data_IF_323358911095
#
_entry.id   IF_323358911095
#
_cell.length_a   1.000
_cell.length_b   1.000
_cell.length_c   1.000
_cell.angle_alpha   90.00
_cell.angle_beta   90.00
_cell.angle_gamma   90.00
#
_symmetry.space_group_name_H-M   'P 1'
#
loop_
_entity.id
_entity.type
_entity.pdbx_description
1 polymer ?
#
# COMPACT_ATOMS: atom_id res chain seq x y z
N UNK A 1 -21.39 85.01 -24.72
CA UNK A 1 -22.59 83.90 -24.13
C UNK A 1 -22.45 82.56 -24.29
N UNK A 2 -22.38 81.72 -23.57
CA UNK A 2 -22.15 80.51 -23.22
C UNK A 2 -21.42 79.64 -24.08
N UNK A 3 -20.34 79.49 -23.66
CA UNK A 3 -19.89 78.06 -22.61
C UNK A 3 -20.41 77.16 -22.63
N UNK A 4 -19.57 75.43 -23.25
CA UNK A 4 -20.36 74.49 -23.05
C UNK A 4 -19.48 73.53 -22.63
N UNK A 5 -20.12 72.83 -21.16
CA UNK A 5 -19.27 72.13 -19.97
C UNK A 5 -19.69 70.80 -20.51
N UNK A 6 -18.50 70.06 -20.69
CA UNK A 6 -18.29 68.59 -20.35
C UNK A 6 -18.58 67.86 -18.87
N UNK A 7 -19.44 67.43 -18.63
CA UNK A 7 -18.52 65.97 -18.21
C UNK A 7 -19.66 64.68 -18.46
N UNK A 8 -18.41 63.41 -18.32
CA UNK A 8 -19.33 62.44 -17.97
C UNK A 8 -19.05 61.12 -18.78
N UNK A 9 -17.32 61.11 -18.91
CA UNK A 9 -16.85 59.24 -19.21
C UNK A 9 -17.38 58.74 -18.07
N UNK A 10 -18.29 58.05 -17.87
CA UNK A 10 -18.97 57.16 -17.25
C UNK A 10 -17.92 55.68 -17.42
N UNK A 11 -17.14 55.27 -16.74
CA UNK A 11 -16.10 54.44 -16.72
C UNK A 11 -16.67 53.37 -16.24
N UNK A 12 -17.17 52.59 -17.55
CA UNK A 12 -17.61 51.33 -16.55
C UNK A 12 -16.84 49.96 -16.08
N UNK A 13 -17.18 50.55 -14.76
CA UNK A 13 -16.66 49.01 -13.39
C UNK A 13 -16.68 48.10 -14.14
N UNK A 14 -15.77 47.65 -14.49
CA UNK A 14 -15.48 46.12 -14.10
C UNK A 14 -15.53 45.33 -13.22
N UNK A 15 -16.51 44.63 -13.18
CA UNK A 15 -16.93 43.85 -12.12
C UNK A 15 -16.22 42.86 -11.20
N UNK A 16 -15.70 43.88 -9.91
CA UNK A 16 -14.65 43.80 -9.21
C UNK A 16 -14.61 42.28 -8.91
N UNK A 17 -13.61 41.48 -9.12
CA UNK A 17 -13.48 40.18 -8.62
C UNK A 17 -14.01 39.17 -7.94
N UNK A 18 -14.87 38.21 -8.03
CA UNK A 18 -15.56 37.37 -7.00
C UNK A 18 -14.28 36.92 -6.06
N UNK A 19 -14.72 37.03 -4.82
CA UNK A 19 -13.81 36.70 -4.13
C UNK A 19 -13.43 35.04 -4.52
N UNK A 20 -11.99 34.63 -4.61
CA UNK A 20 -11.46 33.54 -4.46
C UNK A 20 -12.35 33.17 -2.95
N UNK A 21 -13.13 31.96 -3.45
CA UNK A 21 -13.48 31.16 -2.32
C UNK A 21 -12.14 30.91 -1.44
N UNK A 22 -12.05 30.89 -0.15
CA UNK A 22 -10.95 30.64 0.40
C UNK A 22 -10.85 28.98 -0.07
N UNK A 23 -9.60 28.90 -0.82
CA UNK A 23 -9.12 27.33 -1.41
C UNK A 23 -9.91 26.21 0.01
N UNK A 24 -10.65 25.39 -0.21
CA UNK A 24 -10.74 24.15 -0.07
C UNK A 24 -9.87 23.13 0.70
N UNK A 25 -9.59 23.76 1.99
CA UNK A 25 -8.85 23.43 2.99
C UNK A 25 -9.38 22.45 3.31
N UNK A 26 -8.94 21.24 2.16
CA UNK A 26 -9.11 19.60 2.73
C UNK A 26 -8.58 19.04 4.53
N UNK A 27 -9.65 18.96 4.99
CA UNK A 27 -9.96 19.09 6.46
C UNK A 27 -9.86 17.01 6.38
N UNK A 28 -8.53 16.90 7.39
CA UNK A 28 -8.31 15.76 7.48
C UNK A 28 -9.87 14.84 8.55
N UNK A 29 -10.26 15.95 9.33
CA UNK A 29 -11.31 15.43 9.84
C UNK A 29 -12.30 14.90 9.65
N UNK A 30 -12.47 16.22 8.48
CA UNK A 30 -13.45 15.59 6.68
C UNK A 30 -13.33 14.09 6.61
N UNK A 31 -12.26 13.71 6.00
CA UNK A 31 -12.04 12.47 5.08
C UNK A 31 -12.07 11.36 6.59
N UNK A 32 -11.45 11.55 7.56
CA UNK A 32 -11.85 10.45 8.63
C UNK A 32 -12.93 10.11 8.91
N UNK A 33 -13.67 11.29 9.15
CA UNK A 33 -15.33 10.83 9.40
C UNK A 33 -15.89 10.22 8.03
N UNK A 34 -15.72 10.17 7.18
CA UNK A 34 -15.98 10.22 5.82
C UNK A 34 -15.37 8.26 5.69
N UNK A 35 -14.12 8.12 6.25
CA UNK A 35 -13.46 6.91 6.09
C UNK A 35 -14.38 6.27 7.09
N UNK A 36 -15.07 6.24 7.95
CA UNK A 36 -16.17 5.62 8.78
C UNK A 36 -16.40 4.27 8.02
N UNK A 37 -17.25 4.45 7.23
CA UNK A 37 -17.74 3.66 6.14
C UNK A 37 -17.16 2.09 5.58
N UNK A 38 -15.73 2.79 5.31
CA UNK A 38 -14.47 1.96 4.68
C UNK A 38 -13.84 1.64 5.60
N UNK A 39 -14.08 1.75 6.79
CA UNK A 39 -12.74 1.23 7.99
C UNK A 39 -13.57 0.22 9.14
N UNK A 40 -15.12 0.54 8.73
CA UNK A 40 -15.91 -0.52 9.32
C UNK A 40 -16.12 -2.13 8.36
N UNK A 41 -15.76 -1.65 7.35
CA UNK A 41 -15.83 -2.72 5.88
C UNK A 41 -14.95 -3.35 6.40
N UNK A 42 -13.59 -2.73 6.05
CA UNK A 42 -11.39 -3.15 7.23
C UNK A 42 -12.29 -4.22 8.17
N UNK A 43 -12.63 -3.55 9.28
CA UNK A 43 -13.10 -3.95 10.50
C UNK A 43 -13.69 -5.43 10.32
N UNK A 44 -14.62 -5.71 9.48
CA UNK A 44 -15.68 -6.64 8.97
C UNK A 44 -14.44 -7.75 8.37
N UNK A 45 -13.96 -6.95 7.24
CA UNK A 45 -13.12 -8.21 6.81
C UNK A 45 -12.13 -9.10 7.62
N UNK A 46 -11.18 -7.87 8.57
CA UNK A 46 -10.49 -8.11 9.50
C UNK A 46 -11.35 -9.74 10.25
N UNK A 47 -12.28 -9.31 10.91
CA UNK A 47 -12.61 -10.27 11.54
C UNK A 47 -13.14 -11.62 11.26
N UNK A 48 -13.19 -11.73 9.92
CA UNK A 48 -13.73 -12.78 8.78
C UNK A 48 -12.24 -13.24 8.67
N UNK A 49 -11.28 -12.79 8.15
CA UNK A 49 -9.75 -13.10 8.10
C UNK A 49 -9.05 -13.81 9.60
N UNK A 50 -9.42 -12.83 10.66
CA UNK A 50 -9.00 -13.75 11.80
C UNK A 50 -9.66 -15.03 11.86
N UNK A 51 -11.10 -15.14 12.03
CA UNK A 51 -11.97 -16.33 12.35
C UNK A 51 -11.54 -17.44 11.04
N UNK A 52 -10.72 -16.86 10.17
CA UNK A 52 -10.78 -18.63 9.09
C UNK A 52 -9.03 -18.69 9.72
N UNK A 53 -8.42 -18.27 9.75
CA UNK A 53 -7.00 -18.16 10.47
C UNK A 53 -7.10 -18.94 11.80
N UNK A 54 -8.16 -18.64 12.80
CA UNK A 54 -8.18 -18.98 14.04
C UNK A 54 -8.96 -20.91 13.45
N UNK A 55 -9.73 -20.79 12.92
CA UNK A 55 -10.52 -22.29 12.46
C UNK A 55 -9.52 -23.02 11.83
N UNK A 56 -8.72 -22.57 10.89
CA UNK A 56 -7.70 -23.86 10.27
C UNK A 56 -6.50 -23.60 11.27
N UNK A 57 -6.18 -22.89 12.56
CA UNK A 57 -5.50 -23.64 13.62
C UNK A 57 -5.64 -24.59 14.23
N UNK A 58 -7.14 -24.63 14.43
CA UNK A 58 -8.04 -24.94 14.75
C UNK A 58 -8.47 -26.64 14.19
N UNK A 59 -8.33 -26.90 13.32
CA UNK A 59 -8.39 -27.91 12.57
C UNK A 59 -7.14 -28.38 12.08
N UNK A 60 -5.94 -28.02 12.04
CA UNK A 60 -4.41 -28.71 12.62
C UNK A 60 -3.79 -28.31 10.53
N UNK A 61 -4.88 -27.20 9.59
CA UNK A 61 -4.53 -27.07 8.02
C UNK A 61 -4.07 -25.73 8.25
N UNK A 62 -3.57 -25.11 9.71
CA UNK A 62 -2.74 -23.87 9.53
C UNK A 62 -1.57 -23.84 8.80
N UNK A 63 -1.18 -23.11 7.70
CA UNK A 63 0.50 -23.11 6.79
C UNK A 63 1.41 -22.69 8.38
N UNK A 64 0.63 -21.59 9.34
CA UNK A 64 1.38 -20.93 10.31
C UNK A 64 2.15 -21.85 11.03
N UNK A 65 1.30 -23.29 11.49
CA UNK A 65 1.50 -24.15 12.11
C UNK A 65 2.63 -25.14 11.50
N UNK A 66 2.43 -25.01 10.50
CA UNK A 66 3.66 -25.96 9.48
C UNK A 66 5.22 -25.45 9.52
N UNK A 67 5.20 -24.26 9.87
CA UNK A 67 5.89 -23.06 9.46
C UNK A 67 6.61 -23.05 11.01
N UNK A 68 5.94 -22.41 11.74
CA UNK A 68 6.44 -22.31 13.28
C UNK A 68 5.13 -23.43 14.12
N UNK A 69 5.83 -24.54 14.18
CA UNK A 69 5.37 -25.42 15.28
C UNK A 69 5.13 -25.10 16.41
N UNK A 70 5.68 -24.35 17.23
CA UNK A 70 5.26 -23.59 18.27
C UNK A 70 4.37 -23.24 18.72
N UNK A 71 3.84 -22.29 17.21
CA UNK A 71 2.45 -21.82 17.59
C UNK A 71 1.09 -22.83 17.05
N UNK A 72 1.32 -23.49 17.50
CA UNK A 72 0.11 -24.95 17.37
C UNK A 72 -0.64 -24.32 18.87
N UNK A 73 -1.25 -23.71 19.13
CA UNK A 73 -2.00 -23.13 20.44
C UNK A 73 -2.80 -22.04 19.39
N UNK A 74 -3.96 -21.15 19.22
CA UNK A 74 -4.54 -20.59 18.71
C UNK A 74 -5.24 -19.76 19.82
N UNK A 75 -5.20 -20.00 21.28
CA UNK A 75 -5.36 -19.05 22.65
C UNK A 75 -4.48 -18.31 22.69
N UNK A 76 -3.30 -19.27 22.82
CA UNK A 76 -1.75 -18.30 23.14
C UNK A 76 -0.93 -18.04 22.30
N UNK A 77 -1.19 -17.53 20.51
CA UNK A 77 -0.81 -17.00 19.40
C UNK A 77 -1.67 -15.99 19.21
N UNK A 78 -2.72 -15.18 19.97
CA UNK A 78 -4.44 -14.82 19.20
C UNK A 78 -3.48 -13.95 18.53
N UNK A 79 -3.07 -12.79 19.16
CA UNK A 79 -2.27 -11.38 18.58
C UNK A 79 -1.53 -11.30 17.14
N UNK A 80 -0.58 -12.74 17.21
CA UNK A 80 0.00 -13.11 16.54
C UNK A 80 -1.64 -13.35 15.23
N UNK A 81 -1.99 -14.08 15.18
CA UNK A 81 -3.32 -14.21 14.12
C UNK A 81 -4.02 -12.98 13.63
N UNK A 82 -4.17 -12.44 14.54
CA UNK A 82 -5.04 -10.69 14.66
C UNK A 82 -3.65 -9.96 13.76
N UNK A 83 -2.54 -9.81 14.19
CA UNK A 83 -1.35 -9.35 13.26
C UNK A 83 -1.75 -9.65 12.30
N UNK A 84 -1.69 -10.89 11.61
CA UNK A 84 -1.80 -11.71 10.31
C UNK A 84 -2.94 -11.08 9.34
N UNK A 85 -4.57 -11.03 9.76
CA UNK A 85 -5.77 -10.90 9.69
C UNK A 85 -5.22 -9.23 9.47
N UNK A 86 -4.51 -8.35 10.46
CA UNK A 86 -4.61 -6.90 9.91
C UNK A 86 -3.95 -6.66 8.36
N UNK A 87 -2.49 -7.90 8.33
CA UNK A 87 -1.61 -7.86 7.22
C UNK A 87 -2.32 -8.16 5.83
N UNK A 88 -3.15 -9.16 6.03
CA UNK A 88 -4.11 -9.61 4.90
C UNK A 88 -5.24 -8.69 4.59
N UNK A 89 -5.65 -7.84 5.59
CA UNK A 89 -6.72 -6.81 5.31
C UNK A 89 -5.83 -5.74 4.39
N UNK A 90 -4.83 -4.81 5.18
CA UNK A 90 -4.28 -4.02 5.07
C UNK A 90 -3.54 -4.56 3.45
N UNK A 91 -3.05 -5.01 2.88
CA UNK A 91 -2.96 -5.82 1.91
C UNK A 91 -3.81 -5.73 0.41
N UNK A 92 -5.18 -6.15 0.85
CA UNK A 92 -6.43 -6.11 0.05
C UNK A 92 -6.72 -4.86 -0.08
N UNK A 93 -7.09 -3.89 0.89
CA UNK A 93 -6.94 -2.55 0.77
C UNK A 93 -5.48 -1.88 0.13
N UNK A 94 -4.37 -2.03 0.28
CA UNK A 94 -3.76 -1.45 -0.40
C UNK A 94 -4.13 -1.88 -2.19
N UNK A 95 -3.91 -2.68 -2.36
CA UNK A 95 -4.91 -3.13 -3.48
C UNK A 95 -5.66 -2.68 -4.03
N UNK A 96 -6.88 -2.51 -3.74
CA UNK A 96 -8.02 -1.87 -3.68
C UNK A 96 -7.46 -0.01 -4.13
N UNK A 97 -7.14 0.58 -3.16
CA UNK A 97 -6.34 1.62 -3.25
C UNK A 97 -5.52 2.47 -4.36
N UNK A 98 -4.71 0.97 -4.80
CA UNK A 98 -3.78 1.19 -6.04
C UNK A 98 -4.48 1.53 -7.18
N UNK A 99 -5.87 0.37 -7.33
CA UNK A 99 -6.16 0.21 -8.52
C UNK A 99 -6.97 1.51 -8.13
N UNK A 100 -7.93 2.36 -7.71
CA UNK A 100 -8.64 3.60 -7.01
C UNK A 100 -7.68 4.43 -8.32
N UNK A 101 -6.43 4.56 -7.66
CA UNK A 101 -5.22 5.85 -7.96
C UNK A 101 -4.99 5.26 -9.40
N UNK A 102 -4.97 4.10 -9.98
CA UNK A 102 -4.46 4.30 -11.30
C UNK A 102 -5.74 4.29 -12.12
N UNK A 103 -7.29 3.95 -11.93
CA UNK A 103 -8.05 4.55 -12.58
C UNK A 103 -8.70 6.35 -12.89
N UNK A 104 -8.16 6.84 -11.69
CA UNK A 104 -8.50 8.00 -11.50
C UNK A 104 -7.10 8.75 -12.26
N UNK A 105 -6.19 8.39 -12.66
CA UNK A 105 -5.14 9.14 -12.97
C UNK A 105 -5.08 8.14 -14.51
N UNK A 106 -6.08 7.33 -14.83
CA UNK A 106 -5.86 6.92 -16.06
C UNK A 106 -6.59 7.68 -17.67
N UNK A 107 -6.42 7.14 -18.74
CA UNK A 107 -7.58 7.60 -19.75
C UNK A 107 -8.58 7.22 -19.44
N UNK A 108 -9.68 8.28 -19.91
CA UNK A 108 -10.95 7.88 -19.62
C UNK A 108 -12.01 7.54 -20.44
N UNK A 109 -12.72 6.52 -20.18
CA UNK A 109 -13.83 6.15 -21.09
C UNK A 109 -14.76 7.38 -21.20
N UNK A 110 -15.49 7.66 -22.46
CA UNK A 110 -16.61 8.64 -22.77
C UNK A 110 -17.37 8.62 -21.85
N UNK A 111 -17.77 8.09 -21.19
CA UNK A 111 -18.90 8.02 -20.22
C UNK A 111 -18.49 6.71 -18.90
N UNK A 112 -17.92 7.77 -17.72
CA UNK A 112 -17.65 6.73 -16.70
C UNK A 112 -19.01 6.43 -16.19
N UNK A 113 -19.10 5.34 -15.60
CA UNK A 113 -19.98 4.65 -14.59
C UNK A 113 -20.08 5.42 -13.00
N UNK A 114 -18.59 5.84 -12.50
CA UNK A 114 -18.69 6.46 -11.36
C UNK A 114 -17.88 7.78 -11.69
N UNK A 115 -18.34 8.89 -11.10
CA UNK A 115 -17.92 10.33 -11.17
C UNK A 115 -16.52 10.59 -10.55
N UNK A 116 -15.74 11.15 -10.85
CA UNK A 116 -14.64 11.30 -11.02
C UNK A 116 -14.04 12.28 -9.11
N UNK A 117 -15.26 12.86 -8.91
CA UNK A 117 -15.30 12.82 -6.87
C UNK A 117 -15.18 11.88 -6.11
N UNK A 118 -16.07 11.23 -6.61
CA UNK A 118 -16.51 9.61 -5.96
C UNK A 118 -15.24 9.03 -6.01
N UNK A 119 -14.49 8.83 -7.01
CA UNK A 119 -13.71 8.05 -7.27
C UNK A 119 -12.08 8.44 -6.36
N UNK A 120 -12.49 9.96 -6.37
CA UNK A 120 -11.52 10.65 -5.71
C UNK A 120 -11.56 10.60 -4.11
N UNK A 121 -13.01 10.47 -3.45
CA UNK A 121 -13.15 10.22 -2.07
C UNK A 121 -13.09 8.59 -1.80
N UNK A 122 -13.59 7.87 -2.78
CA UNK A 122 -12.92 6.50 -1.92
C UNK A 122 -11.22 6.33 -1.77
N UNK A 123 -10.49 6.93 -2.87
CA UNK A 123 -8.97 6.78 -2.83
C UNK A 123 -8.64 6.83 -2.06
N UNK A 124 -9.02 8.46 -1.08
CA UNK A 124 -8.51 9.28 -0.10
C UNK A 124 -9.00 8.13 1.04
N UNK A 125 -10.27 7.94 1.14
CA UNK A 125 -10.82 7.10 2.80
C UNK A 125 -9.93 5.79 2.16
N UNK A 126 -10.35 4.88 1.41
CA UNK A 126 -9.38 3.77 1.60
C UNK A 126 -7.83 3.79 1.73
N UNK A 127 -6.89 4.51 1.16
CA UNK A 127 -5.91 4.82 1.59
C UNK A 127 -5.60 5.30 3.19
N UNK A 128 -6.26 6.43 3.79
CA UNK A 128 -6.26 6.11 5.40
C UNK A 128 -6.65 5.10 6.03
N UNK A 129 -7.60 4.41 5.21
CA UNK A 129 -7.69 2.73 6.54
C UNK A 129 -6.69 1.96 5.89
N UNK A 130 -6.36 1.86 4.54
CA UNK A 130 -4.70 0.95 4.46
C UNK A 130 -3.83 1.51 5.74
N UNK A 131 -3.40 2.56 5.88
CA UNK A 131 -2.17 3.18 6.28
C UNK A 131 -2.58 2.89 8.06
N UNK A 132 -3.98 2.65 8.43
CA UNK A 132 -4.61 2.42 9.58
C UNK A 132 -4.45 0.97 9.79
N UNK A 133 -5.15 0.18 9.11
CA UNK A 133 -4.59 -1.24 8.75
C UNK A 133 -3.18 -1.81 8.76
N UNK A 134 -2.22 -1.56 7.84
CA UNK A 134 -0.35 -1.54 8.00
C UNK A 134 -0.27 -1.56 9.03
N UNK A 135 -0.75 0.09 10.30
CA UNK A 135 -0.14 0.93 11.48
C UNK A 135 -0.60 -0.68 12.59
N UNK A 136 -1.80 -0.93 12.40
CA UNK A 136 -2.24 -1.90 13.15
C UNK A 136 -1.90 -3.16 13.65
N UNK A 137 -0.98 -4.02 12.14
CA UNK A 137 -0.22 -5.04 11.71
C UNK A 137 0.76 -5.20 12.15
N UNK A 138 1.30 -3.73 12.26
CA UNK A 138 3.03 -3.61 13.05
C UNK A 138 2.84 -3.87 14.30
N UNK A 139 1.94 -3.08 14.91
CA UNK A 139 1.62 -2.66 16.17
C UNK A 139 1.03 -4.10 17.73
N UNK A 140 0.32 -4.74 16.38
CA UNK A 140 -0.29 -5.79 17.08
C UNK A 140 1.14 -7.11 16.98
N UNK A 141 1.87 -7.13 16.08
CA UNK A 141 3.01 -7.57 16.19
C UNK A 141 3.81 -7.39 17.29
N UNK A 142 4.51 -5.94 17.67
CA UNK A 142 5.12 -5.59 18.54
C UNK A 142 4.28 -6.33 20.01
N UNK A 143 3.05 -5.92 19.75
CA UNK A 143 2.56 -6.44 21.18
C UNK A 143 2.40 -7.81 21.46
N UNK A 144 2.22 -8.99 20.33
CA UNK A 144 2.60 -10.02 20.62
C UNK A 144 3.95 -10.48 21.26
N UNK A 145 5.14 -9.97 20.77
CA UNK A 145 6.65 -9.42 21.06
C UNK A 145 6.84 -9.41 22.72
N UNK A 146 5.79 -8.87 22.94
CA UNK A 146 6.11 -8.11 24.50
C UNK A 146 5.46 -8.91 25.22
N UNK A 147 4.28 -9.77 24.89
CA UNK A 147 3.47 -10.53 25.77
C UNK A 147 4.61 -12.28 25.42
N UNK A 148 5.17 -12.39 24.63
CA UNK A 148 5.31 -13.42 24.08
C UNK A 148 6.78 -13.50 25.51
N UNK A 149 7.82 -12.81 25.06
CA UNK A 149 9.17 -12.59 25.92
C UNK A 149 8.90 -12.11 27.57
N UNK A 150 8.29 -13.15 27.79
CA UNK A 150 8.36 -13.35 29.33
C UNK A 150 9.26 -13.89 30.54
N UNK A 151 10.82 -14.18 29.95
CA UNK A 151 12.09 -14.01 30.67
C UNK A 151 12.90 -12.63 30.72
N UNK A 152 12.09 -11.11 29.72
CA UNK A 152 12.68 -10.09 30.34
C UNK A 152 11.90 -9.54 31.52
N UNK A 153 12.41 -8.61 31.84
CA UNK A 153 11.82 -7.28 32.94
C UNK A 153 10.68 -6.04 31.58
N UNK A 154 9.71 -6.03 32.28
CA UNK A 154 8.82 -5.09 31.42
C UNK A 154 9.21 -4.23 30.57
N UNK A 155 10.31 -3.17 30.85
CA UNK A 155 10.76 -1.90 30.07
C UNK A 155 11.79 -2.73 28.81
N UNK A 156 12.02 -4.04 29.10
CA UNK A 156 13.17 -4.55 28.42
C UNK A 156 12.09 -5.28 26.77
N UNK A 157 11.29 -5.78 27.26
CA UNK A 157 10.21 -6.98 26.86
C UNK A 157 9.31 -5.31 25.59
N UNK A 158 8.99 -4.18 26.26
CA UNK A 158 8.85 -3.34 25.51
C UNK A 158 9.77 -2.63 24.64
N UNK A 159 11.01 -2.62 24.82
CA UNK A 159 11.99 -2.44 23.59
C UNK A 159 12.44 -3.42 22.73
N UNK A 160 12.37 -4.82 23.39
CA UNK A 160 12.50 -5.27 22.14
C UNK A 160 11.03 -5.80 21.43
N UNK A 161 10.13 -5.51 21.85
CA UNK A 161 9.21 -5.57 21.05
C UNK A 161 8.72 -4.68 19.68
N UNK A 162 9.56 -3.55 20.65
CA UNK A 162 9.40 -2.34 19.18
C UNK A 162 10.15 -2.35 18.31
N UNK A 163 12.23 -2.87 18.86
CA UNK A 163 12.95 -2.87 18.15
C UNK A 163 12.97 -4.00 16.85
N UNK A 164 12.11 -5.32 17.70
CA UNK A 164 11.89 -6.23 16.31
C UNK A 164 10.77 -5.46 15.01
N UNK A 165 9.89 -4.79 15.88
CA UNK A 165 9.20 -4.43 14.82
C UNK A 165 9.28 -3.21 13.85
N UNK A 166 10.05 -1.98 14.67
CA UNK A 166 9.91 -0.57 14.32
C UNK A 166 11.78 -0.75 13.92
N UNK A 167 12.62 -0.84 14.57
CA UNK A 167 14.32 -0.62 14.33
C UNK A 167 14.39 -1.28 12.59
N UNK A 168 14.77 -0.53 11.87
CA UNK A 168 15.48 -1.29 10.44
C UNK A 168 16.80 -2.54 10.82
N UNK A 169 16.71 -3.38 10.65
CA UNK A 169 17.81 -4.43 10.46
C UNK A 169 17.91 -4.82 12.32
N UNK A 170 17.21 -4.84 12.90
CA UNK A 170 16.80 -5.34 14.26
C UNK A 170 16.65 -6.66 14.54
N UNK A 171 15.53 -6.67 13.46
CA UNK A 171 15.24 -8.38 13.93
C UNK A 171 16.26 -8.95 13.64
N UNK A 172 16.58 -10.28 14.23
CA UNK A 172 17.95 -10.76 13.40
C UNK A 172 17.24 -12.55 13.36
N UNK A 173 16.24 -12.81 13.08
CA UNK A 173 16.16 -14.15 12.58
C UNK A 173 15.57 -14.94 11.39
N UNK A 174 15.95 -15.38 10.63
CA UNK A 174 15.83 -16.33 9.46
C UNK A 174 15.39 -15.48 7.83
N UNK A 175 14.35 -15.29 7.56
CA UNK A 175 14.30 -14.80 6.31
C UNK A 175 13.20 -12.99 7.19
N UNK A 176 13.26 -12.66 7.96
CA UNK A 176 12.81 -11.73 8.95
C UNK A 176 13.89 -10.75 9.12
N UNK A 177 15.04 -11.15 8.87
CA UNK A 177 16.12 -9.83 8.91
C UNK A 177 15.93 -9.25 7.13
N UNK A 178 15.42 -9.74 6.49
CA UNK A 178 15.20 -9.34 5.20
C UNK A 178 13.58 -8.81 4.84
N UNK A 179 12.89 -9.67 5.19
CA UNK A 179 11.77 -9.81 5.10
C UNK A 179 10.58 -8.25 5.67
N UNK A 180 11.10 -8.05 7.05
CA UNK A 180 10.98 -7.28 7.87
C UNK A 180 11.02 -5.60 7.69
N UNK A 181 12.41 -5.16 6.97
CA UNK A 181 12.91 -4.29 7.16
C UNK A 181 12.35 -3.63 5.38
N UNK A 182 11.64 -5.14 4.49
CA UNK A 182 10.98 -4.64 3.34
C UNK A 182 9.52 -3.73 4.18
N UNK A 183 8.82 -4.67 4.89
CA UNK A 183 7.93 -4.14 5.52
C UNK A 183 7.57 -2.38 5.71
N UNK A 184 8.61 -2.81 7.18
CA UNK A 184 9.00 -1.31 7.66
C UNK A 184 9.06 -0.23 6.67
N UNK A 185 9.66 -0.57 5.75
CA UNK A 185 10.18 0.20 5.09
C UNK A 185 9.08 0.91 4.01
N UNK A 186 7.77 0.17 3.63
CA UNK A 186 6.28 0.41 3.33
C UNK A 186 5.30 1.10 4.42
N UNK A 187 5.86 0.14 5.67
CA UNK A 187 4.78 1.59 6.25
C UNK A 187 5.60 3.07 6.44
N UNK A 188 6.66 3.40 6.23
CA UNK A 188 7.56 4.43 6.65
C UNK A 188 7.47 4.98 5.58
N UNK A 189 7.28 4.46 4.04
CA UNK A 189 7.33 5.61 3.11
C UNK A 189 5.68 5.62 3.13
N UNK A 190 4.56 4.74 3.58
CA UNK A 190 3.12 4.55 3.53
C UNK A 190 2.73 5.99 4.22
N UNK A 191 3.02 6.52 5.26
CA UNK A 191 2.29 7.26 6.47
C UNK A 191 3.20 8.57 5.74
N UNK A 192 3.83 9.25 5.42
CA UNK A 192 4.46 10.45 4.61
C UNK A 192 3.83 10.92 3.63
N UNK A 193 4.19 9.51 2.70
CA UNK A 193 3.34 9.67 1.19
C UNK A 193 1.98 10.01 1.44
N UNK A 194 1.23 9.39 2.28
CA UNK A 194 -0.33 9.41 2.47
C UNK A 194 -0.88 10.84 2.74
N UNK A 195 0.03 10.76 4.00
CA UNK A 195 -0.14 12.45 4.76
C UNK A 195 0.40 13.48 3.49
N UNK A 196 0.86 13.48 2.95
CA UNK A 196 1.41 14.40 2.31
C UNK A 196 0.14 15.27 1.26
N UNK A 197 -0.61 14.76 1.16
CA UNK A 197 -2.13 14.97 0.77
C UNK A 197 -2.80 16.30 1.44
N UNK A 198 -2.55 16.29 2.57
CA UNK A 198 -2.85 17.34 3.50
C UNK A 198 -2.06 18.69 3.57
N UNK A 199 -1.36 18.25 3.47
CA UNK A 199 0.04 19.63 3.27
C UNK A 199 0.25 20.27 1.94
N UNK A 200 -0.38 19.36 1.08
CA UNK A 200 -0.31 19.75 -0.72
C UNK A 200 -0.69 20.79 -1.01
N UNK A 201 -1.13 22.38 0.03
CA UNK A 201 -1.17 23.56 -0.70
C UNK A 201 0.11 24.55 -0.26
N UNK A 202 1.34 23.54 0.39
CA UNK A 202 2.24 23.77 0.98
C UNK A 202 3.39 24.10 -0.03
N UNK A 203 3.73 22.49 -0.81
CA UNK A 203 4.12 22.21 -1.36
C UNK A 203 4.21 21.96 -2.79
N UNK A 204 2.92 22.35 -3.20
CA UNK A 204 2.67 22.56 -4.40
C UNK A 204 1.79 21.51 -4.97
N UNK A 205 1.24 21.75 -6.26
CA UNK A 205 0.52 20.09 -6.68
C UNK A 205 1.41 19.62 -7.99
N UNK A 206 2.57 20.07 -8.45
CA UNK A 206 3.37 19.36 -9.14
C UNK A 206 4.67 18.75 -8.00
N UNK A 207 4.89 18.90 -7.23
CA UNK A 207 5.06 18.35 -6.06
C UNK A 207 4.84 17.37 -5.47
N UNK A 208 3.53 17.18 -5.16
CA UNK A 208 3.05 16.66 -4.49
C UNK A 208 2.74 15.21 -5.45
N UNK A 209 2.34 15.76 -6.47
CA UNK A 209 2.38 14.74 -7.88
C UNK A 209 3.23 13.63 -8.47
N UNK A 210 4.67 14.14 -8.04
CA UNK A 210 5.82 13.69 -8.23
C UNK A 210 5.97 12.72 -7.25
N UNK A 211 5.90 13.18 -5.46
CA UNK A 211 6.15 12.51 -4.65
C UNK A 211 5.05 11.46 -4.53
N UNK A 212 3.57 11.19 -4.78
CA UNK A 212 2.85 10.64 -5.04
C UNK A 212 3.40 9.39 -5.94
N UNK A 213 3.48 9.55 -6.83
CA UNK A 213 4.01 8.60 -7.52
C UNK A 213 4.93 7.40 -6.94
N UNK A 214 6.06 7.26 -6.01
CA UNK A 214 6.20 6.83 -5.43
C UNK A 214 5.48 5.69 -4.61
N UNK A 215 4.34 5.90 -4.43
CA UNK A 215 3.62 5.25 -3.48
C UNK A 215 3.31 3.97 -4.03
N UNK A 216 3.48 3.52 -5.24
CA UNK A 216 3.56 2.49 -6.01
C UNK A 216 4.11 1.61 -5.37
N UNK A 217 5.72 2.06 -4.98
CA UNK A 217 6.61 1.36 -4.01
C UNK A 217 6.32 1.06 -2.81
N UNK A 218 5.57 1.69 -2.53
CA UNK A 218 5.14 1.02 -0.81
C UNK A 218 4.19 0.23 -0.98
N UNK A 219 3.15 -0.21 -2.01
CA UNK A 219 2.69 -1.39 -3.21
C UNK A 219 3.34 -2.38 -2.99
N UNK A 220 4.11 -2.26 -3.90
CA UNK A 220 5.16 -3.62 -4.39
C UNK A 220 6.27 -3.88 -3.13
N UNK A 221 6.68 -3.06 -1.66
CA UNK A 221 7.12 -3.29 -0.76
C UNK A 221 6.10 -4.50 0.04
N UNK A 222 5.15 -4.44 0.18
CA UNK A 222 3.91 -4.62 0.91
C UNK A 222 3.47 -6.11 0.05
N UNK A 223 3.75 -6.22 -1.24
CA UNK A 223 3.84 -7.65 -1.58
C UNK A 223 4.72 -8.87 -1.86
N UNK A 224 6.12 -7.49 -1.58
CA UNK A 224 7.07 -8.58 -1.36
C UNK A 224 7.48 -8.76 -0.21
N UNK A 225 6.89 -7.74 1.13
CA UNK A 225 7.11 -8.39 2.75
C UNK A 225 6.19 -9.40 2.78
N UNK A 226 4.90 -9.65 2.06
CA UNK A 226 3.65 -11.24 2.48
C UNK A 226 4.64 -12.09 1.71
N UNK A 227 4.72 -12.17 0.27
CA UNK A 227 5.51 -13.13 0.00
C UNK A 227 6.77 -13.90 0.15
N UNK A 228 7.78 -12.63 1.12
CA UNK A 228 9.08 -13.25 1.49
C UNK A 228 8.84 -13.54 3.37
N UNK A 229 7.46 -13.03 4.21
CA UNK A 229 7.55 -13.51 5.66
C UNK A 229 5.99 -14.05 5.82
N UNK A 230 4.89 -13.57 4.86
CA UNK A 230 3.71 -14.21 4.94
C UNK A 230 3.42 -15.76 5.14
N UNK A 231 3.72 -16.50 6.28
CA UNK A 231 3.45 -18.33 6.40
C UNK A 231 2.25 -18.49 5.82
N UNK A 232 1.27 -17.90 5.46
CA UNK A 232 -0.36 -18.34 4.78
C UNK A 232 0.46 -18.09 2.83
N UNK A 233 1.37 -17.73 2.39
CA UNK A 233 2.37 -17.44 1.14
C UNK A 233 3.61 -18.65 1.23
N UNK A 234 3.74 -19.11 2.12
CA UNK A 234 5.51 -19.65 2.45
C UNK A 234 5.32 -20.77 1.17
N UNK A 235 4.52 -21.53 1.09
CA UNK A 235 4.30 -22.73 0.34
C UNK A 235 4.58 -22.13 -1.08
N UNK A 236 4.35 -23.45 -1.85
CA UNK A 236 3.63 -22.90 -3.47
C UNK A 236 2.50 -23.74 -4.06
N UNK A 237 1.48 -22.71 -2.82
CA UNK A 237 0.35 -23.47 -3.07
C UNK A 237 -0.81 -22.30 -3.56
N UNK A 238 -2.15 -22.42 -3.45
CA UNK A 238 -2.85 -21.35 -3.92
C UNK A 238 -3.31 -20.11 -3.88
N UNK A 239 -2.66 -20.00 -2.14
CA UNK A 239 -3.07 -18.53 -1.50
C UNK A 239 -1.64 -17.54 -2.26
N UNK A 240 -0.48 -18.24 -2.77
CA UNK A 240 0.91 -17.41 -3.15
C UNK A 240 0.36 -17.01 -4.65
N UNK A 241 0.04 -18.31 -5.31
CA UNK A 241 -0.19 -17.77 -6.95
C UNK A 241 -1.67 -17.02 -7.18
N UNK A 242 -2.91 -17.31 -5.86
CA UNK A 242 -3.74 -15.88 -6.21
C UNK A 242 -3.39 -14.67 -6.09
N UNK A 243 -2.48 -14.70 -4.67
CA UNK A 243 -1.43 -13.49 -4.76
C UNK A 243 -1.08 -12.61 -5.85
N UNK A 244 -0.67 -13.49 -6.88
CA UNK A 244 0.26 -13.54 -8.06
C UNK A 244 -0.95 -13.21 -9.07
N UNK A 245 -1.61 -13.58 -9.15
CA UNK A 245 -3.09 -13.44 -10.11
C UNK A 245 -3.59 -11.93 -9.27
N UNK A 246 -3.44 -11.65 -8.45
CA UNK A 246 -4.01 -10.37 -8.34
C UNK A 246 -3.14 -8.77 -8.80
N UNK A 247 -1.84 -9.19 -9.18
CA UNK A 247 -1.04 -8.96 -9.42
C UNK A 247 -1.55 -8.17 -11.00
N UNK A 248 -2.14 -8.87 -11.52
CA UNK A 248 -2.62 -8.83 -13.31
C UNK A 248 -2.91 -7.17 -13.11
N UNK A 249 -4.06 -7.30 -12.49
CA UNK A 249 -4.88 -6.28 -12.93
C UNK A 249 -3.99 -5.10 -12.77
N UNK A 250 -3.62 -4.91 -11.94
CA UNK A 250 -2.38 -3.71 -10.98
C UNK A 250 -1.37 -3.32 -12.37
N UNK A 251 -0.67 -4.75 -12.53
CA UNK A 251 -0.01 -4.14 -13.76
C UNK A 251 -0.70 -3.61 -15.28
N UNK A 252 -1.20 -4.31 -15.59
CA UNK A 252 -1.74 -4.09 -16.77
C UNK A 252 -2.53 -2.58 -16.57
N UNK A 253 -2.96 -2.13 -15.42
CA UNK A 253 -3.53 -0.47 -15.36
C UNK A 253 -2.23 -0.15 -15.32
N UNK A 254 -1.40 -0.01 -14.46
CA UNK A 254 -0.12 0.69 -14.82
C UNK A 254 0.83 0.55 -16.32
N UNK A 255 0.54 -0.65 -16.80
CA UNK A 255 1.40 -0.20 -18.23
C UNK A 255 0.37 0.74 -18.93
N UNK A 256 -1.29 0.13 -19.04
CA UNK A 256 -2.26 1.09 -19.97
C UNK A 256 -1.88 3.06 -19.69
N UNK A 257 -2.04 3.06 -18.14
CA UNK A 257 -1.40 4.73 -17.97
C UNK A 257 -0.39 4.75 -18.67
N UNK A 258 0.97 4.22 -18.32
CA UNK A 258 2.01 4.40 -19.15
C UNK A 258 2.56 4.69 -20.75
N UNK A 259 1.40 3.58 -20.95
CA UNK A 259 1.23 3.93 -22.60
C UNK A 259 -0.33 4.76 -23.23
N UNK A 260 -0.64 5.15 -22.30
CA UNK A 260 -2.01 6.42 -22.77
C UNK A 260 -1.76 7.40 -21.48
N UNK A 261 -0.60 8.37 -21.38
CA UNK A 261 -0.43 9.33 -20.51
C UNK A 261 -1.66 10.12 -20.74
N UNK A 262 -2.18 10.97 -19.57
CA UNK A 262 -2.83 11.84 -19.85
C UNK A 262 -2.68 13.11 -20.30
N UNK A 263 -1.36 13.49 -19.61
CA UNK A 263 -0.65 14.38 -20.34
C UNK A 263 -0.35 14.95 -21.15
N UNK A 264 0.07 15.92 -22.54
CA UNK A 264 0.81 16.08 -23.79
C UNK A 264 2.50 15.97 -22.99
N UNK A 265 2.75 16.82 -22.28
CA UNK A 265 4.16 16.21 -21.75
C UNK A 265 4.68 15.25 -21.35
N UNK A 266 3.79 14.12 -20.83
CA UNK A 266 3.80 12.80 -20.42
C UNK A 266 4.35 11.46 -21.53
N UNK A 267 3.70 12.00 -23.02
CA UNK A 267 3.61 11.32 -23.73
C UNK A 267 5.35 11.12 -24.63
N UNK A 268 5.56 10.12 -25.30
CA UNK A 268 6.54 9.62 -25.46
C UNK A 268 6.79 10.36 -27.19
N UNK A 269 6.76 11.45 -27.30
CA UNK A 269 7.49 12.00 -28.56
C UNK A 269 8.66 11.62 -29.46
N UNK A 270 8.88 12.06 -30.71
CA UNK A 270 10.20 11.88 -31.36
C UNK A 270 11.09 12.49 -30.54
N UNK A 271 12.51 11.94 -30.23
CA UNK A 271 13.23 12.48 -29.65
C UNK A 271 14.07 13.87 -30.47
N UNK A 272 13.26 15.24 -30.24
CA UNK A 272 13.78 16.65 -30.10
C UNK A 272 15.14 16.75 -30.26
N UNK A 273 16.13 17.34 -31.55
CA UNK A 273 17.47 17.19 -30.93
C UNK A 273 17.42 18.44 -30.41
N UNK A 274 16.82 19.39 -30.19
CA UNK A 274 17.42 20.74 -29.59
C UNK A 274 17.50 20.85 -27.90
N UNK A 275 17.81 20.11 -27.06
CA UNK A 275 18.01 20.25 -25.75
C UNK A 275 18.59 18.77 -24.92
N UNK A 276 20.09 18.94 -25.01
CA UNK A 276 20.57 17.60 -24.18
C UNK A 276 19.25 16.77 -22.68
N UNK A 277 18.32 17.78 -22.13
CA UNK A 277 17.60 17.59 -21.36
C UNK A 277 16.71 16.44 -21.53
N UNK A 278 16.60 16.64 -22.91
CA UNK A 278 14.92 15.51 -22.94
C UNK A 278 15.69 14.09 -23.49
N UNK A 279 16.48 14.16 -23.77
CA UNK A 279 17.42 12.59 -23.94
C UNK A 279 17.47 11.35 -22.63
N UNK A 280 17.58 12.15 -21.54
CA UNK A 280 17.47 11.14 -20.37
C UNK A 280 15.77 11.26 -19.97
N UNK A 281 15.19 11.94 -19.67
CA UNK A 281 13.39 11.58 -19.65
C UNK A 281 12.70 10.82 -20.48
N UNK A 282 13.52 10.69 -21.81
CA UNK A 282 12.47 10.12 -23.08
C UNK A 282 12.79 8.49 -22.31
N UNK A 283 14.61 7.96 -22.07
CA UNK A 283 14.69 6.93 -21.90
C UNK A 283 14.27 6.56 -20.30
N UNK A 284 14.13 7.40 -19.48
CA UNK A 284 13.51 6.99 -18.08
C UNK A 284 11.78 6.27 -18.46
N UNK A 285 11.22 7.20 -19.67
CA UNK A 285 9.68 6.70 -20.13
C UNK A 285 9.67 5.47 -20.50
N UNK A 286 10.64 5.22 -21.56
CA UNK A 286 10.53 4.07 -22.65
C UNK A 286 11.69 2.87 -21.23
N UNK A 287 11.95 2.97 -20.86
CA UNK A 287 12.31 2.29 -19.48
C UNK A 287 11.23 1.72 -18.87
N UNK A 288 10.74 2.80 -18.03
CA UNK A 288 9.30 2.66 -17.26
C UNK A 288 8.38 1.60 -18.42
N UNK A 289 8.10 1.80 -19.87
CA UNK A 289 7.26 0.82 -19.93
C UNK A 289 7.43 -0.49 -20.29
N UNK A 290 8.91 -0.61 -20.41
CA UNK A 290 9.44 -1.83 -20.85
C UNK A 290 9.57 -2.15 -19.68
N UNK A 291 9.60 -1.90 -18.56
CA UNK A 291 9.62 -2.57 -17.14
C UNK A 291 8.36 -2.95 -16.94
N UNK A 292 7.17 -2.08 -17.11
CA UNK A 292 6.00 -2.35 -16.63
C UNK A 292 5.53 -3.66 -17.49
N UNK A 293 5.38 -3.73 -19.16
CA UNK A 293 5.26 -4.82 -20.22
C UNK A 293 6.23 -6.29 -19.51
N UNK A 294 7.48 -5.84 -19.23
CA UNK A 294 8.45 -7.40 -18.33
C UNK A 294 7.31 -7.46 -17.35
N UNK A 295 6.92 -6.98 -16.57
CA UNK A 295 6.31 -7.31 -15.16
C UNK A 295 5.32 -7.79 -15.34
N UNK A 296 4.30 -7.73 -16.26
CA UNK A 296 3.03 -8.16 -16.55
C UNK A 296 3.33 -9.69 -17.50
N UNK A 297 4.17 -9.93 -18.29
CA UNK A 297 4.62 -10.74 -19.35
C UNK A 297 5.21 -11.97 -17.65
N UNK A 298 6.14 -11.48 -17.06
CA UNK A 298 6.71 -12.17 -15.69
C UNK A 298 5.43 -12.97 -15.44
N UNK A 299 4.87 -11.96 -14.34
CA UNK A 299 3.13 -12.41 -13.79
C UNK A 299 2.12 -13.25 -14.21
N UNK A 300 2.70 -13.52 -15.86
CA UNK A 300 1.97 -14.31 -16.51
C UNK A 300 2.47 -15.62 -16.28
N UNK A 301 4.09 -15.56 -16.76
CA UNK A 301 4.46 -16.70 -16.93
C UNK A 301 4.64 -17.99 -15.44
N UNK A 302 4.74 -16.85 -14.26
CA UNK A 302 4.73 -17.39 -12.59
C UNK A 302 3.14 -17.86 -12.66
N UNK A 303 2.41 -17.58 -13.06
CA UNK A 303 0.70 -17.79 -12.84
C UNK A 303 0.91 -18.80 -13.96
N UNK A 304 1.16 -19.62 -15.10
CA UNK A 304 0.80 -19.88 -16.20
C UNK A 304 2.05 -21.10 -15.80
N UNK A 305 3.00 -21.27 -15.45
CA UNK A 305 4.29 -22.54 -15.35
C UNK A 305 3.94 -22.72 -13.61
N UNK A 306 3.59 -22.21 -12.62
CA UNK A 306 2.97 -22.70 -11.87
C UNK A 306 4.55 -22.45 -10.77
N UNK A 307 5.37 -21.75 -11.10
CA UNK A 307 6.78 -21.73 -10.91
C UNK A 307 6.47 -20.11 -9.91
N UNK A 308 5.86 -20.34 -8.85
CA UNK A 308 5.47 -19.15 -7.96
C UNK A 308 6.45 -18.44 -6.84
N UNK A 309 7.30 -19.29 -7.05
CA UNK A 309 8.89 -19.31 -6.10
C UNK A 309 8.31 -19.39 -4.65
N UNK A 310 7.36 -20.35 -4.22
CA UNK A 310 7.14 -20.97 -2.78
C UNK A 310 7.91 -21.80 -2.86
N UNK A 311 7.92 -22.72 -1.82
CA UNK A 311 8.96 -23.73 -1.35
C UNK A 311 8.18 -24.87 -1.51
N UNK A 312 8.77 -25.85 -1.57
CA UNK A 312 8.01 -27.22 -1.48
C UNK A 312 7.72 -27.38 0.38
N UNK A 313 6.62 -28.15 0.53
CA UNK A 313 5.87 -28.49 1.86
C UNK A 313 6.46 -29.89 2.23
N UNK A 314 7.16 -29.79 3.24
CA UNK A 314 7.42 -31.27 3.96
C UNK A 314 6.30 -32.43 3.80
N UNK A 315 6.79 -33.49 3.69
CA UNK A 315 6.06 -34.14 3.31
C UNK A 315 5.71 -34.99 4.63
N UNK A 316 6.54 -35.18 5.74
CA UNK A 316 6.05 -34.98 7.30
C UNK A 316 5.86 -34.07 7.69
N UNK A 317 5.28 -34.19 9.27
CA UNK A 317 4.92 -32.81 10.23
C UNK A 317 6.12 -32.54 10.46
N UNK A 318 6.45 -31.30 10.84
CA UNK A 318 7.78 -31.13 11.70
C UNK A 318 7.56 -31.37 12.86
N UNK A 319 9.18 -32.22 13.62
CA UNK A 319 8.52 -32.25 14.85
C UNK A 319 8.00 -31.20 15.89
N UNK A 320 7.26 -32.27 16.56
CA UNK A 320 6.55 -31.13 17.62
C UNK A 320 7.35 -30.71 18.76
N UNK A 321 8.51 -31.25 18.86
CA UNK A 321 9.38 -31.11 20.16
C UNK A 321 9.14 -29.47 20.42
N UNK A 322 8.87 -28.98 21.66
CA UNK A 322 9.69 -27.80 21.63
C UNK A 322 11.22 -27.82 21.63
N UNK A 323 11.88 -26.82 21.20
CA UNK A 323 13.56 -26.76 21.30
C UNK A 323 13.54 -26.76 22.53
N UNK A 324 14.40 -27.34 23.27
CA UNK A 324 14.77 -27.97 24.89
C UNK A 324 15.23 -26.52 24.80
N UNK A 325 15.04 -25.36 25.87
CA UNK A 325 15.59 -24.47 26.09
C UNK A 325 16.88 -25.31 26.72
N UNK A 326 18.11 -24.90 25.76
CA UNK A 326 19.04 -24.66 25.87
C UNK A 326 19.48 -23.73 27.37
N UNK A 327 19.22 -24.81 28.85
CA UNK A 327 19.85 -23.89 29.86
C UNK A 327 21.31 -24.02 29.72
N UNK A 328 21.93 -22.79 29.26
CA UNK A 328 23.08 -22.83 29.79
C UNK A 328 23.00 -21.51 30.84
#
# INVERSE_FOLDING_TARGET
MTSDTRPGEDGAAVPSGRPRTPGDRVALRGDLRSALPDASAAVVVTALVFALLWARMQSGTSDTVAVMPFMDDARTYWMYLLSQAFGWSGLLWAWGTVMLGLLLSGPRPARPAVSRQVLERWHRTTSLTTMALMFAHALMFAAELVRYETGLDWAERLWAGFADTFVPGWYDSGTGRTAIPIGQGALYLAIPLGLLFYVRHRIGATTWRRLHRFVIVVYVLSVWHTLLYGTNVWYGEWPRTALWLLQLPVAALLLLRLLRPARRVERLGRPSGATGAARPAWWARATGRVAAGAVVVGVVVVVVSGHDGGRDRPTDPPATAPHAQETD
#
